data_IF_629997411347
#
_entry.id   IF_629997411347
#
_cell.length_a   1.000
_cell.length_b   1.000
_cell.length_c   1.000
_cell.angle_alpha   90.00
_cell.angle_beta   90.00
_cell.angle_gamma   90.00
#
_symmetry.space_group_name_H-M   'P 1'
#
loop_
_entity.id
_entity.type
_entity.pdbx_description
1 polymer ?
#
# COMPACT_ATOMS: atom_id res chain seq x y z
N UNK A 1 -18.13 27.77 42.38
CA UNK A 1 -18.50 26.52 41.44
C UNK A 1 -18.84 27.07 40.14
N UNK A 2 -17.71 27.65 39.23
CA UNK A 2 -17.80 28.18 38.12
C UNK A 2 -16.83 28.30 37.18
N UNK A 3 -15.77 26.91 37.32
CA UNK A 3 -14.17 26.81 36.90
C UNK A 3 -14.34 25.67 36.12
N UNK A 4 -15.09 24.63 36.20
CA UNK A 4 -15.24 23.13 35.40
C UNK A 4 -16.44 22.94 34.06
N UNK A 5 -17.16 23.93 33.74
CA UNK A 5 -17.80 23.42 32.67
C UNK A 5 -17.66 24.39 31.02
N UNK A 6 -16.47 25.03 31.08
CA UNK A 6 -15.12 25.96 30.05
C UNK A 6 -14.35 24.81 29.38
N UNK A 7 -14.72 23.68 29.84
CA UNK A 7 -13.29 22.77 29.19
C UNK A 7 -13.71 21.46 28.42
N UNK A 8 -15.04 21.72 27.90
CA UNK A 8 -15.78 20.34 27.00
C UNK A 8 -16.33 20.67 25.94
N UNK A 9 -15.95 21.41 25.10
CA UNK A 9 -16.08 22.21 23.94
C UNK A 9 -15.42 22.62 22.89
N UNK A 10 -13.74 22.31 22.92
CA UNK A 10 -12.94 22.37 21.94
C UNK A 10 -12.95 21.43 21.10
N UNK A 11 -13.84 20.50 20.24
CA UNK A 11 -14.40 19.90 19.41
C UNK A 11 -13.79 20.74 18.33
N UNK A 12 -12.82 20.49 18.07
CA UNK A 12 -12.21 21.93 16.65
C UNK A 12 -13.03 21.35 15.44
N UNK A 13 -14.06 21.97 15.49
CA UNK A 13 -15.10 22.27 14.82
C UNK A 13 -13.87 23.24 13.19
N UNK A 14 -13.93 22.45 11.97
CA UNK A 14 -12.54 22.60 11.01
C UNK A 14 -13.52 24.18 9.96
N UNK A 15 -13.15 24.74 9.90
CA UNK A 15 -13.01 26.09 9.04
C UNK A 15 -14.41 25.13 7.73
N UNK A 16 -15.33 26.00 7.34
CA UNK A 16 -15.59 25.82 6.10
C UNK A 16 -14.87 25.85 4.99
N UNK A 17 -13.59 26.42 4.84
CA UNK A 17 -12.55 26.71 4.10
C UNK A 17 -11.76 24.86 4.39
N UNK A 18 -11.63 25.06 5.64
CA UNK A 18 -10.54 23.81 5.66
C UNK A 18 -11.44 22.31 5.12
N UNK A 19 -12.54 22.43 5.19
CA UNK A 19 -13.74 21.44 4.73
C UNK A 19 -13.71 21.34 2.80
N UNK A 20 -13.72 22.81 2.81
CA UNK A 20 -13.86 22.51 0.92
C UNK A 20 -12.36 22.20 0.62
N UNK A 21 -11.51 22.45 1.14
CA UNK A 21 -10.06 22.09 0.90
C UNK A 21 -9.36 20.92 1.16
N UNK A 22 -9.89 20.09 2.30
CA UNK A 22 -10.10 18.70 2.18
C UNK A 22 -10.27 17.85 1.61
N UNK A 23 -11.84 18.11 1.13
CA UNK A 23 -12.94 17.75 -0.30
C UNK A 23 -12.16 17.59 -0.88
N UNK A 24 -11.25 18.66 -2.03
CA UNK A 24 -10.83 19.62 -3.24
C UNK A 24 -9.58 18.13 -3.58
N UNK A 25 -9.20 18.41 -2.38
CA UNK A 25 -7.86 17.63 -2.07
C UNK A 25 -8.33 16.13 -2.12
N UNK A 26 -9.29 15.59 -1.58
CA UNK A 26 -9.86 14.00 -1.74
C UNK A 26 -9.65 13.87 -3.32
N UNK A 27 -11.04 14.23 -4.30
CA UNK A 27 -11.22 14.58 -5.09
C UNK A 27 -9.98 14.90 -6.24
N UNK A 28 -8.84 15.49 -5.63
CA UNK A 28 -7.68 15.27 -6.97
C UNK A 28 -6.94 14.25 -6.64
N UNK A 29 -6.60 14.02 -5.24
CA UNK A 29 -6.59 12.66 -5.24
C UNK A 29 -6.35 11.25 -5.57
N UNK A 30 -8.18 10.79 -5.87
CA UNK A 30 -8.63 9.83 -5.55
C UNK A 30 -8.41 9.01 -7.12
N UNK A 31 -7.61 9.72 -8.14
CA UNK A 31 -7.16 8.68 -9.24
C UNK A 31 -5.58 8.66 -9.06
N UNK A 32 -5.56 9.02 -7.87
CA UNK A 32 -4.26 8.59 -8.02
C UNK A 32 -4.00 7.04 -7.37
N UNK A 33 -4.98 6.60 -6.37
CA UNK A 33 -5.40 5.25 -6.11
C UNK A 33 -5.64 3.81 -7.35
N UNK A 34 -6.28 4.79 -8.36
CA UNK A 34 -6.58 3.55 -9.22
C UNK A 34 -5.67 3.39 -10.10
N UNK A 35 -5.15 4.76 -10.64
CA UNK A 35 -3.71 4.43 -11.00
C UNK A 35 -2.26 3.05 -10.09
N UNK A 36 -2.55 3.47 -9.14
CA UNK A 36 -1.57 2.46 -8.49
C UNK A 36 -2.08 1.14 -8.35
N UNK A 37 -3.73 0.98 -8.03
CA UNK A 37 -3.88 -0.16 -8.25
C UNK A 37 -4.24 -0.88 -9.50
N UNK A 38 -4.31 -0.23 -10.32
CA UNK A 38 -3.63 -0.97 -11.71
C UNK A 38 -1.93 -0.78 -12.27
N UNK A 39 -1.15 -0.45 -11.62
CA UNK A 39 -0.12 -0.79 -11.80
C UNK A 39 0.31 -1.94 -10.86
N UNK A 40 -0.50 -1.98 -9.44
CA UNK A 40 -0.07 -3.36 -9.01
C UNK A 40 -0.69 -4.91 -9.70
N UNK A 41 -2.05 -4.56 -10.37
CA UNK A 41 -2.59 -5.52 -10.82
C UNK A 41 -1.36 -5.91 -12.34
N UNK A 42 -1.09 -4.73 -12.96
CA UNK A 42 -0.61 -5.15 -14.42
C UNK A 42 1.01 -5.54 -13.90
N UNK A 43 1.49 -5.72 -12.72
CA UNK A 43 2.72 -6.14 -12.03
C UNK A 43 2.38 -7.09 -11.40
N UNK A 44 1.38 -7.76 -11.20
CA UNK A 44 1.04 -9.21 -10.68
C UNK A 44 1.28 -9.51 -9.12
N UNK A 45 1.46 -8.16 -8.81
CA UNK A 45 1.48 -7.85 -7.34
C UNK A 45 0.48 -8.83 -6.65
N UNK A 46 -0.52 -8.55 -6.82
CA UNK A 46 -1.72 -9.87 -6.11
C UNK A 46 -1.06 -11.49 -6.29
N UNK A 47 -0.87 -11.62 -7.04
CA UNK A 47 -0.32 -12.74 -7.41
C UNK A 47 0.75 -13.59 -6.93
N UNK A 48 1.68 -12.52 -7.07
CA UNK A 48 2.91 -12.75 -6.16
C UNK A 48 2.83 -13.07 -4.54
N UNK A 49 2.31 -12.37 -3.94
CA UNK A 49 1.53 -12.18 -2.93
C UNK A 49 0.54 -13.67 -2.76
N UNK A 50 -0.11 -14.07 -3.08
CA UNK A 50 -0.76 -15.45 -3.12
C UNK A 50 -0.25 -16.17 -3.57
N UNK A 51 0.60 -16.63 -4.12
CA UNK A 51 1.36 -17.67 -4.66
C UNK A 51 2.51 -17.74 -3.30
N UNK A 52 3.06 -17.08 -2.40
CA UNK A 52 3.64 -17.27 -0.69
C UNK A 52 2.84 -17.85 -0.22
N UNK A 53 1.60 -18.20 -0.24
CA UNK A 53 0.40 -18.93 0.58
C UNK A 53 0.51 -17.87 1.95
N UNK A 54 -1.27 -18.70 2.35
CA UNK A 54 -2.10 -18.10 3.06
C UNK A 54 -0.90 -17.45 4.84
N UNK A 55 -1.57 -15.95 4.69
CA UNK A 55 -1.04 -15.55 5.64
C UNK A 55 0.48 -15.24 5.47
N UNK A 56 0.93 -15.24 4.56
CA UNK A 56 2.77 -15.19 4.26
C UNK A 56 2.59 -13.46 3.74
N UNK A 57 4.03 -13.27 4.54
CA UNK A 57 4.34 -11.64 4.26
C UNK A 57 5.56 -11.75 3.30
N UNK A 58 5.62 -10.75 2.45
CA UNK A 58 6.80 -10.44 1.36
C UNK A 58 7.09 -8.91 2.04
N UNK A 59 8.46 -8.72 1.95
CA UNK A 59 9.52 -7.46 1.31
C UNK A 59 8.69 -6.85 0.54
N UNK A 60 9.00 -5.76 -0.12
CA UNK A 60 8.89 -4.72 -1.68
C UNK A 60 10.04 -5.54 -2.03
N UNK A 61 11.23 -6.04 -1.52
CA UNK A 61 12.34 -6.24 -2.29
C UNK A 61 12.33 -7.37 -2.66
N UNK A 62 11.97 -9.03 -2.20
CA UNK A 62 11.42 -9.94 -2.41
C UNK A 62 9.95 -9.69 -3.51
N UNK A 63 9.21 -8.95 -3.19
CA UNK A 63 8.51 -9.23 -4.27
C UNK A 63 8.79 -8.17 -5.77
N UNK A 64 9.87 -7.25 -5.70
CA UNK A 64 10.54 -6.80 -6.90
C UNK A 64 11.39 -7.93 -7.75
N UNK A 65 11.91 -9.12 -6.73
CA UNK A 65 12.83 -9.73 -7.17
C UNK A 65 11.72 -10.62 -8.21
N UNK A 66 10.72 -10.92 -7.62
CA UNK A 66 9.84 -12.13 -8.37
C UNK A 66 9.26 -11.71 -9.51
N UNK A 67 9.25 -10.06 -9.97
CA UNK A 67 8.88 -9.37 -10.96
C UNK A 67 9.90 -9.39 -11.71
N UNK A 68 11.08 -9.60 -11.63
CA UNK A 68 12.45 -9.41 -12.23
C UNK A 68 12.44 -8.19 -12.74
N UNK A 69 12.43 -7.16 -12.01
CA UNK A 69 12.92 -5.67 -12.33
C UNK A 69 13.90 -5.47 -12.19
N UNK A 70 14.18 -4.84 -13.36
CA UNK A 70 16.22 -4.29 -13.60
C UNK A 70 16.12 -3.13 -13.10
N UNK A 71 15.32 -2.10 -12.30
CA UNK A 71 15.08 -0.73 -12.06
C UNK A 71 16.12 -1.15 -10.25
N UNK A 72 17.21 -0.52 -9.81
CA UNK A 72 17.43 -0.55 -8.32
C UNK A 72 16.43 -0.02 -7.46
N UNK A 73 15.70 0.77 -8.44
CA UNK A 73 14.57 1.88 -7.06
C UNK A 73 13.39 1.22 -7.07
N UNK A 74 13.41 -0.43 -8.05
CA UNK A 74 11.96 -0.63 -8.08
C UNK A 74 11.57 -1.45 -6.66
N UNK A 75 12.33 -2.06 -5.59
CA UNK A 75 11.86 -2.27 -4.30
C UNK A 75 11.11 -0.70 -3.52
N UNK A 76 12.13 0.07 -3.33
CA UNK A 76 11.83 1.38 -3.00
C UNK A 76 10.22 1.89 -2.84
N UNK A 77 10.06 1.77 -4.65
CA UNK A 77 8.60 2.42 -5.42
C UNK A 77 8.02 1.37 -5.41
N UNK A 78 8.19 0.03 -5.06
CA UNK A 78 6.82 -0.73 -4.36
C UNK A 78 6.68 -0.56 -3.27
N UNK A 79 7.54 -0.13 -2.27
CA UNK A 79 7.32 0.18 -1.00
C UNK A 79 6.29 1.01 -0.84
N UNK A 80 5.87 1.99 -1.54
CA UNK A 80 5.67 2.84 -1.96
C UNK A 80 4.17 2.65 -2.19
N UNK A 81 4.01 1.69 -3.57
CA UNK A 81 2.91 1.04 -3.98
C UNK A 81 2.02 0.16 -2.96
N UNK A 82 2.34 -0.26 -2.27
CA UNK A 82 1.86 -1.46 -1.31
C UNK A 82 1.41 -0.84 0.11
N UNK A 83 2.32 0.33 0.47
CA UNK A 83 1.72 1.39 1.06
C UNK A 83 0.24 1.72 1.08
N UNK A 84 0.09 2.15 -0.30
CA UNK A 84 -0.97 3.18 -0.56
C UNK A 84 -1.85 2.16 -0.49
N UNK A 85 -1.92 0.51 -1.06
CA UNK A 85 -2.83 -0.64 -0.97
C UNK A 85 -2.83 -0.95 0.17
N UNK A 86 -1.84 -0.96 1.57
CA UNK A 86 -2.22 -1.34 2.65
C UNK A 86 -3.37 0.06 3.24
N UNK A 87 -2.91 1.96 2.82
CA UNK A 87 -3.49 2.09 3.56
C UNK A 87 -5.61 2.11 2.84
N UNK A 88 -5.76 1.44 2.11
CA UNK A 88 -7.12 1.38 1.44
C UNK A 88 -7.23 -0.45 1.88
N UNK A 89 -6.47 -0.86 2.37
CA UNK A 89 -6.87 -2.77 3.22
C UNK A 89 -6.72 -3.32 1.77
N UNK A 90 -5.97 -3.19 0.76
CA UNK A 90 -6.23 -4.49 -0.22
C UNK A 90 -4.99 -5.17 0.08
N UNK A 91 -4.51 -4.62 0.58
CA UNK A 91 -2.53 -5.64 1.77
C UNK A 91 -2.37 -5.52 2.62
N UNK A 92 -1.95 -6.23 3.86
CA UNK A 92 -2.06 -5.85 5.07
C UNK A 92 -0.32 -5.67 5.19
N UNK A 93 -0.08 -4.60 6.27
CA UNK A 93 1.48 -4.22 6.55
C UNK A 93 2.15 -4.34 7.48
N UNK A 94 2.86 -5.32 7.75
CA UNK A 94 3.24 -5.91 9.59
C UNK A 94 4.99 -5.44 9.21
N UNK A 95 5.78 -4.96 10.67
CA UNK A 95 7.06 -4.63 10.42
C UNK A 95 7.97 -5.50 11.14
N UNK A 96 9.13 -5.40 10.58
CA UNK A 96 10.21 -6.54 11.24
C UNK A 96 11.20 -5.95 11.37
N UNK A 97 11.67 -5.65 12.76
CA UNK A 97 12.91 -5.35 13.04
C UNK A 97 14.47 -6.63 12.82
N UNK A 98 14.94 -5.77 11.62
CA UNK A 98 16.24 -6.36 11.42
C UNK A 98 17.77 -5.93 12.38
N UNK A 99 17.99 -7.10 13.25
CA UNK A 99 18.72 -6.77 14.32
C UNK A 99 20.21 -6.66 13.52
N UNK A 100 20.93 -5.89 13.44
CA UNK A 100 22.62 -6.05 12.43
C UNK A 100 23.40 -6.53 13.52
N UNK A 101 23.97 -7.70 13.55
CA UNK A 101 24.89 -8.13 13.98
C UNK A 101 25.68 -6.92 14.80
N UNK A 102 26.01 -6.88 15.59
CA UNK A 102 27.35 -5.64 16.52
C UNK A 102 28.46 -5.00 15.57
N UNK A 103 28.06 -3.80 15.11
CA UNK A 103 29.02 -3.23 15.03
C UNK A 103 28.18 -1.38 14.41
N UNK A 104 27.42 -1.65 13.77
CA UNK A 104 26.43 0.13 13.05
C UNK A 104 25.99 0.49 14.72
N UNK A 105 26.55 1.46 14.99
CA UNK A 105 25.47 2.41 15.81
C UNK A 105 24.25 3.43 15.61
N UNK A 106 23.92 2.73 14.04
CA UNK A 106 22.80 3.67 13.65
C UNK A 106 21.56 2.39 13.80
N UNK A 107 21.50 2.42 14.68
CA UNK A 107 20.47 1.21 15.40
C UNK A 107 19.37 0.89 14.86
N UNK A 108 19.00 -0.69 14.28
CA UNK A 108 17.66 -1.13 13.76
C UNK A 108 16.91 -0.80 12.66
N UNK A 109 17.62 -1.10 11.65
CA UNK A 109 16.53 -1.36 10.28
C UNK A 109 15.74 -1.85 10.31
N UNK A 110 14.33 -1.09 10.03
CA UNK A 110 12.83 -1.31 10.30
C UNK A 110 12.27 -1.96 8.94
N UNK A 111 11.82 -2.92 8.27
CA UNK A 111 11.41 -3.63 7.22
C UNK A 111 9.69 -3.80 7.22
N UNK A 112 9.05 -3.34 6.62
CA UNK A 112 8.13 -3.47 5.86
C UNK A 112 7.60 -5.03 5.19
N UNK A 113 6.91 -5.84 5.45
CA UNK A 113 5.99 -6.47 4.97
C UNK A 113 4.74 -6.77 4.59
N UNK A 114 4.73 -7.10 3.45
CA UNK A 114 3.11 -7.36 2.81
C UNK A 114 2.78 -8.39 2.74
N UNK A 115 1.58 -8.51 3.66
CA UNK A 115 0.06 -9.47 2.93
C UNK A 115 -0.96 -9.78 2.56
N UNK A 116 -1.75 -10.81 1.84
CA UNK A 116 -2.80 -10.10 0.99
C UNK A 116 -3.99 -10.21 1.82
N UNK A 117 -4.84 -9.22 1.82
CA UNK A 117 -6.07 -9.13 1.95
C UNK A 117 -7.33 -9.40 1.48
N UNK A 118 -8.35 -9.67 1.78
CA UNK A 118 -9.55 -10.08 1.31
C UNK A 118 -9.80 -9.33 0.25
N UNK A 119 -9.82 -7.97 0.03
CA UNK A 119 -10.37 -7.09 -1.05
C UNK A 119 -9.10 -7.18 -1.89
N UNK A 120 -7.93 -7.38 -1.82
CA UNK A 120 -6.60 -7.90 -2.81
C UNK A 120 -6.95 -9.10 -3.42
N UNK A 121 -7.52 -10.34 -2.48
CA UNK A 121 -7.62 -11.47 -3.48
C UNK A 121 -8.56 -11.34 -4.86
N UNK A 122 -9.52 -10.16 -4.90
CA UNK A 122 -10.19 -10.21 -5.78
C UNK A 122 -9.79 -10.33 -7.24
N UNK A 123 -8.24 -9.64 -6.78
CA UNK A 123 -7.01 -9.47 -8.18
C UNK A 123 -6.58 -10.47 -8.10
N UNK A 124 -6.56 -11.55 -7.62
CA UNK A 124 -5.92 -12.49 -7.79
C UNK A 124 -6.00 -13.24 -9.27
N UNK A 125 -5.38 -13.77 -10.10
CA UNK A 125 -5.84 -15.03 -11.16
C UNK A 125 -5.90 -15.56 -10.50
N UNK A 126 -7.13 -16.59 -10.29
CA UNK A 126 -7.91 -17.84 -9.89
C UNK A 126 -7.61 -18.93 -11.38
N UNK A 127 -7.36 -20.30 -11.35
CA UNK A 127 -7.47 -21.22 -12.39
C UNK A 127 -8.79 -21.14 -12.94
N UNK A 128 -9.65 -20.39 -11.71
CA UNK A 128 -11.08 -20.99 -12.02
C UNK A 128 -11.73 -19.31 -12.88
N UNK A 129 -11.22 -18.51 -13.07
CA UNK A 129 -10.77 -17.88 -14.43
C UNK A 129 -12.06 -16.03 -13.58
N UNK A 130 -12.47 -15.95 -12.67
CA UNK A 130 -13.33 -15.09 -12.24
C UNK A 130 -12.29 -14.20 -11.47
N UNK A 131 -11.43 -12.65 -12.26
CA UNK A 131 -10.56 -11.68 -11.24
C UNK A 131 -10.79 -10.85 -12.34
N UNK A 132 -11.05 -9.44 -11.43
CA UNK A 132 -11.20 -8.05 -11.58
C UNK A 132 -10.13 -7.89 -12.15
N UNK A 133 -8.63 -8.53 -12.34
CA UNK A 133 -7.61 -8.04 -12.93
C UNK A 133 -7.54 -8.12 -14.10
N UNK A 134 -8.88 -8.79 -14.86
CA UNK A 134 -9.07 -8.51 -16.52
C UNK A 134 -9.57 -7.27 -16.64
N UNK A 135 -9.88 -6.18 -16.23
CA UNK A 135 -9.88 -4.49 -16.69
C UNK A 135 -9.14 -3.56 -16.02
N UNK A 136 -8.53 -3.59 -16.59
CA UNK A 136 -7.12 -2.74 -16.32
C UNK A 136 -7.73 -1.91 -16.26
N UNK A 137 -6.89 -0.46 -15.88
CA UNK A 137 -7.14 1.23 -16.56
C UNK A 137 -6.88 1.44 -17.75
N UNK A 138 -5.52 1.42 -18.20
CA UNK A 138 -4.84 1.51 -18.82
C UNK A 138 -4.30 -0.10 -19.49
N UNK A 139 -4.18 -0.16 -20.91
CA UNK A 139 -4.04 -0.93 -21.85
C UNK A 139 -2.45 -1.26 -22.31
N UNK A 140 -1.91 -0.42 -21.50
CA UNK A 140 -0.27 -0.35 -22.11
C UNK A 140 0.14 -0.89 -21.09
N UNK A 141 1.18 -2.07 -21.34
CA UNK A 141 1.78 -3.05 -20.59
C UNK A 141 2.96 -1.83 -19.67
N UNK A 142 2.64 -1.41 -18.45
CA UNK A 142 3.76 -0.85 -17.48
C UNK A 142 5.12 -1.84 -17.71
N UNK A 143 6.00 -1.66 -18.59
CA UNK A 143 7.50 -2.24 -18.59
C UNK A 143 7.88 -2.46 -17.05
N UNK A 144 8.30 -3.23 -16.58
CA UNK A 144 8.68 -3.41 -15.68
C UNK A 144 10.06 -3.05 -15.62
N UNK A 145 10.52 -1.73 -15.41
CA UNK A 145 11.76 -0.90 -15.38
C UNK A 145 12.92 -1.67 -15.01
#
# INVERSE_FOLDING_TARGET
MSSLENNKQNSTLMSEEEEAFGYAWCLRSSDMFCFVLDAAIQLGVFDIIAKAGHGAHLSSSEIASQINAKNSEAPSLLDRVLRLLACYGFVTCVTRKQQLDDGDEDGNKVERLYGLALPGRAFVHDEDGGCLAGFPITKNKIQAW
#
